data_IF_325243753795
#
_entry.id   IF_325243753795
#
_cell.length_a   1.000
_cell.length_b   1.000
_cell.length_c   1.000
_cell.angle_alpha   90.00
_cell.angle_beta   90.00
_cell.angle_gamma   90.00
#
_symmetry.space_group_name_H-M   'P 1'
#
loop_
_entity.id
_entity.type
_entity.pdbx_description
1 polymer ?
#
# COMPACT_ATOMS: atom_id res chain seq x y z
N UNK A 1 -14.41 -13.68 5.81
CA UNK A 1 -12.95 -14.37 5.77
C UNK A 1 -12.32 -13.22 5.30
N UNK A 2 -12.62 -13.59 3.74
CA UNK A 2 -12.18 -13.03 2.71
C UNK A 2 -13.04 -11.59 2.20
N UNK A 3 -11.94 -9.94 1.95
CA UNK A 3 -12.40 -9.17 1.58
C UNK A 3 -12.06 -8.93 0.53
N UNK A 4 -12.21 -7.93 -0.30
CA UNK A 4 -12.29 -7.85 -1.73
C UNK A 4 -12.48 -6.26 -1.80
N UNK A 5 -11.29 -5.06 -2.66
CA UNK A 5 -11.35 -4.15 -2.66
C UNK A 5 -10.64 -3.71 -3.82
N UNK A 6 -11.42 -2.91 -4.49
CA UNK A 6 -11.16 -2.24 -6.09
C UNK A 6 -10.23 -1.43 -5.74
N UNK A 7 -9.24 -1.74 -6.51
CA UNK A 7 -7.46 -0.85 -6.43
C UNK A 7 -7.63 -0.74 -8.16
N UNK A 8 -6.14 0.61 -8.50
CA UNK A 8 -5.73 0.81 -9.85
C UNK A 8 -4.61 -0.40 -10.09
N UNK A 9 -4.86 -0.87 -11.38
CA UNK A 9 -3.80 -1.73 -11.38
C UNK A 9 -2.59 -1.01 -12.35
N UNK A 10 -2.41 -2.12 -13.54
CA UNK A 10 -1.71 -1.35 -14.66
C UNK A 10 -2.35 -0.81 -15.36
N UNK A 11 -1.79 0.68 -15.84
CA UNK A 11 -2.03 1.54 -16.51
C UNK A 11 -3.58 1.87 -15.45
N UNK A 12 -3.58 2.21 -14.35
CA UNK A 12 -4.78 2.94 -13.69
C UNK A 12 -5.67 1.65 -14.19
N UNK A 13 -5.99 0.55 -14.62
CA UNK A 13 -6.88 -0.45 -14.11
C UNK A 13 -7.40 -1.21 -13.79
N UNK A 14 -8.58 -0.71 -12.82
CA UNK A 14 -9.51 -1.54 -11.85
C UNK A 14 -9.36 -2.64 -11.71
N UNK A 15 -8.82 -3.49 -10.54
CA UNK A 15 -8.75 -4.71 -9.94
C UNK A 15 -9.49 -4.89 -8.97
N UNK A 16 -9.97 -6.26 -8.61
CA UNK A 16 -9.95 -6.66 -7.07
C UNK A 16 -9.03 -7.30 -6.34
N UNK A 17 -8.15 -5.97 -5.48
CA UNK A 17 -7.59 -6.76 -4.61
C UNK A 17 -8.57 -8.03 -3.57
N UNK A 18 -7.56 -9.29 -3.27
CA UNK A 18 -8.38 -9.57 -2.42
C UNK A 18 -7.06 -9.63 -0.94
N UNK A 19 -7.99 -9.95 0.14
CA UNK A 19 -6.89 -9.78 1.35
C UNK A 19 -7.84 -10.97 2.34
N UNK A 20 -7.55 -11.26 3.91
CA UNK A 20 -7.65 -10.97 4.48
C UNK A 20 -8.54 -10.34 5.37
N UNK A 21 -9.74 -9.90 6.11
CA UNK A 21 -10.40 -9.26 6.92
C UNK A 21 -9.76 -9.75 8.09
N UNK A 22 -9.15 -8.50 8.50
CA UNK A 22 -8.59 -7.87 9.35
C UNK A 22 -9.53 -6.91 10.63
N UNK A 23 -10.02 -6.17 10.03
CA UNK A 23 -11.05 -5.24 11.02
C UNK A 23 -12.16 -5.48 10.60
N UNK A 24 -13.24 -5.32 12.44
CA UNK A 24 -14.45 -5.56 12.15
C UNK A 24 -15.13 -4.31 10.87
N UNK A 25 -16.75 -4.77 10.75
CA UNK A 25 -17.66 -3.96 10.10
C UNK A 25 -18.17 -2.83 10.91
N UNK A 26 -17.67 -2.32 11.79
CA UNK A 26 -18.70 -1.54 12.93
C UNK A 26 -18.22 0.18 12.35
N UNK A 27 -19.56 0.18 12.37
CA UNK A 27 -19.94 1.73 11.71
C UNK A 27 -20.86 2.70 13.27
N UNK A 28 -20.70 3.50 12.95
CA UNK A 28 -21.16 4.32 14.04
C UNK A 28 -22.81 4.92 14.15
N UNK A 29 -23.46 5.85 14.55
CA UNK A 29 -25.17 5.78 14.57
C UNK A 29 -25.51 6.80 12.86
N UNK A 30 -24.88 6.94 12.60
CA UNK A 30 -24.59 7.67 11.30
C UNK A 30 -24.71 6.91 10.23
N UNK A 31 -23.48 5.62 10.40
CA UNK A 31 -23.26 4.96 8.86
C UNK A 31 -21.86 4.85 8.77
N UNK A 32 -21.12 5.59 9.12
CA UNK A 32 -19.60 6.02 9.03
C UNK A 32 -18.57 4.82 9.43
N UNK A 33 -17.85 4.24 9.10
CA UNK A 33 -16.96 3.18 9.77
C UNK A 33 -16.49 4.28 10.78
N UNK A 34 -16.53 3.01 12.12
CA UNK A 34 -15.92 3.30 13.32
C UNK A 34 -14.52 4.04 13.04
N UNK A 35 -13.54 4.53 14.75
CA UNK A 35 -12.49 4.66 14.19
C UNK A 35 -11.15 3.30 14.13
N UNK A 36 -10.27 3.40 13.59
CA UNK A 36 -9.14 2.12 13.24
C UNK A 36 -9.05 1.25 14.89
N UNK A 37 -8.74 1.50 15.84
CA UNK A 37 -8.42 1.25 17.08
C UNK A 37 -9.79 0.47 18.00
N UNK A 38 -10.81 0.68 17.54
CA UNK A 38 -12.37 0.13 17.71
C UNK A 38 -12.25 -0.69 17.11
N UNK A 39 -12.22 -1.08 16.04
CA UNK A 39 -12.20 -1.52 14.70
C UNK A 39 -11.47 -3.17 14.85
N UNK A 40 -9.79 -2.95 15.18
CA UNK A 40 -8.79 -3.65 15.15
C UNK A 40 -8.88 -4.74 16.55
N UNK A 41 -8.99 -5.87 15.91
CA UNK A 41 -9.38 -6.61 16.76
C UNK A 41 -7.76 -7.46 17.45
N UNK A 42 -7.60 -7.73 18.59
CA UNK A 42 -6.40 -8.36 18.82
C UNK A 42 -6.13 -9.90 17.71
N UNK A 43 -6.97 -10.75 17.34
CA UNK A 43 -6.54 -11.29 16.10
C UNK A 43 -5.95 -10.64 14.63
N UNK A 44 -6.62 -9.41 14.66
CA UNK A 44 -6.77 -8.48 13.33
C UNK A 44 -4.91 -7.76 13.50
N UNK A 45 -4.66 -7.47 14.73
CA UNK A 45 -3.47 -6.84 14.89
C UNK A 45 -2.52 -7.96 14.47
N UNK A 46 -2.34 -9.01 15.18
CA UNK A 46 -1.67 -10.48 15.50
C UNK A 46 -1.56 -10.58 13.64
N UNK A 47 -2.54 -10.65 12.52
CA UNK A 47 -2.74 -10.76 11.18
C UNK A 47 -1.92 -9.78 10.44
N UNK A 48 -2.00 -8.47 11.05
CA UNK A 48 -1.32 -7.14 10.16
C UNK A 48 0.10 -7.53 10.84
N UNK A 49 0.34 -7.94 11.63
CA UNK A 49 1.68 -7.75 12.64
C UNK A 49 2.76 -8.46 12.03
N UNK A 50 1.92 -10.00 11.55
CA UNK A 50 2.89 -11.25 11.04
C UNK A 50 2.38 -10.92 9.28
N UNK A 51 2.11 -10.01 8.67
CA UNK A 51 1.79 -9.35 7.00
C UNK A 51 1.29 -10.72 6.49
N UNK A 52 0.20 -11.69 7.09
CA UNK A 52 -0.50 -13.02 6.61
C UNK A 52 -1.77 -12.32 5.90
N UNK A 53 -2.29 -11.43 6.61
CA UNK A 53 -3.20 -10.61 5.64
C UNK A 53 -3.35 -10.46 4.12
N UNK A 54 -2.14 -10.39 4.04
CA UNK A 54 -1.90 -9.94 2.18
C UNK A 54 -1.65 -11.60 1.95
N UNK A 55 -1.54 -12.76 2.61
CA UNK A 55 -1.08 -14.14 1.67
C UNK A 55 -2.61 -13.79 0.65
N UNK A 56 -3.51 -13.90 0.24
CA UNK A 56 -4.49 -13.72 -0.29
C UNK A 56 -4.29 -13.27 -2.01
N UNK A 57 -3.24 -12.04 -1.51
CA UNK A 57 -3.12 -11.21 -2.59
C UNK A 57 -1.87 -12.18 -3.53
N UNK A 58 -1.40 -12.97 -3.17
CA UNK A 58 -1.09 -14.01 -3.83
C UNK A 58 -1.57 -14.87 -5.08
N UNK A 59 -2.68 -14.73 -5.02
CA UNK A 59 -3.77 -15.06 -5.97
C UNK A 59 -3.83 -14.11 -7.28
N UNK A 60 -4.15 -12.81 -6.71
CA UNK A 60 -3.69 -11.84 -7.98
C UNK A 60 -2.18 -11.99 -8.75
N UNK A 61 -1.41 -11.95 -7.77
CA UNK A 61 -0.03 -12.26 -8.67
C UNK A 61 -0.16 -13.41 -9.87
N UNK A 62 -0.68 -14.46 -9.27
CA UNK A 62 -0.69 -15.33 -10.33
C UNK A 62 -1.98 -15.44 -11.64
N UNK A 63 -3.22 -14.76 -10.84
CA UNK A 63 -4.04 -13.84 -12.20
C UNK A 63 -3.12 -13.53 -12.72
N UNK A 64 -2.15 -12.58 -12.87
CA UNK A 64 -1.85 -11.59 -13.53
C UNK A 64 -1.99 -10.19 -13.54
N UNK A 65 -2.86 -9.97 -12.23
CA UNK A 65 -3.43 -8.77 -12.05
C UNK A 65 -2.21 -7.78 -11.31
N UNK A 66 -1.33 -8.37 -10.37
CA UNK A 66 -0.50 -7.84 -9.44
C UNK A 66 0.90 -8.63 -9.94
N UNK A 67 2.03 -7.90 -9.39
CA UNK A 67 3.32 -8.76 -9.08
C UNK A 67 3.99 -9.09 -7.69
N UNK A 68 4.87 -9.85 -7.63
CA UNK A 68 5.62 -9.59 -6.46
C UNK A 68 6.04 -8.57 -6.11
N UNK A 69 7.12 -7.52 -6.90
CA UNK A 69 7.64 -6.50 -6.68
C UNK A 69 6.78 -5.41 -7.41
N UNK A 70 6.49 -4.40 -6.83
CA UNK A 70 5.88 -3.43 -7.35
C UNK A 70 5.53 -2.60 -6.67
N UNK A 71 5.30 -1.06 -7.30
CA UNK A 71 4.42 0.13 -6.01
C UNK A 71 2.76 -0.45 -5.68
N UNK A 72 3.11 0.04 -4.40
CA UNK A 72 1.39 -0.30 -3.39
C UNK A 72 0.25 -0.02 -4.23
N UNK A 73 -0.37 -1.08 -4.81
CA UNK A 73 -2.04 -0.12 -4.86
C UNK A 73 -3.08 0.77 -3.80
N UNK A 74 -2.41 1.67 -4.44
CA UNK A 74 -3.58 2.85 -3.42
C UNK A 74 -4.96 2.90 -4.04
N UNK A 75 -5.69 4.27 -2.95
CA UNK A 75 -7.17 4.09 -3.42
C UNK A 75 -7.53 4.36 -4.84
N UNK A 76 -8.50 3.95 -5.37
CA UNK A 76 -8.91 4.53 -6.53
C UNK A 76 -8.99 6.11 -7.03
N UNK A 77 -9.86 6.96 -5.95
CA UNK A 77 -10.19 7.93 -5.55
C UNK A 77 -9.13 8.66 -5.62
N UNK A 78 -7.47 8.49 -5.58
CA UNK A 78 -6.19 8.88 -5.91
C UNK A 78 -5.80 8.90 -7.25
N UNK A 79 -6.55 8.20 -8.15
CA UNK A 79 -5.63 8.25 -9.70
C UNK A 79 -6.14 9.80 -10.16
N UNK A 80 -7.57 10.72 -9.78
CA UNK A 80 -7.63 12.06 -10.61
C UNK A 80 -7.01 12.48 -10.08
N UNK A 81 -6.03 13.04 -8.38
CA UNK A 81 -5.00 13.46 -7.75
C UNK A 81 -3.71 13.16 -8.07
N UNK A 82 -2.88 12.55 -8.50
CA UNK A 82 -1.66 12.38 -9.39
C UNK A 82 -1.58 13.56 -9.86
N UNK A 83 -0.41 14.19 -10.23
CA UNK A 83 0.38 14.80 -11.32
C UNK A 83 0.39 13.90 -12.40
N UNK A 84 1.32 13.86 -13.80
CA UNK A 84 2.19 13.42 -14.84
C UNK A 84 3.25 12.14 -14.42
N UNK A 85 4.06 12.59 -13.34
CA UNK A 85 4.93 12.10 -12.23
C UNK A 85 4.60 11.27 -11.90
N UNK A 86 3.69 10.93 -10.95
CA UNK A 86 3.05 10.67 -10.05
C UNK A 86 2.69 9.26 -10.80
N UNK A 87 1.58 9.77 -11.64
CA UNK A 87 0.76 8.52 -12.78
C UNK A 87 1.95 7.64 -13.37
N UNK A 88 2.93 7.48 -13.38
CA UNK A 88 3.90 6.67 -13.75
C UNK A 88 4.41 5.32 -12.94
N UNK A 89 3.58 5.49 -12.18
CA UNK A 89 3.75 4.41 -10.94
C UNK A 89 2.68 3.57 -11.41
N UNK A 90 1.67 3.44 -12.47
CA UNK A 90 0.78 2.73 -12.80
C UNK A 90 1.28 2.01 -14.23
N UNK A 91 2.94 2.03 -14.73
CA UNK A 91 3.45 2.03 -15.95
C UNK A 91 3.83 0.14 -15.52
N UNK A 92 3.91 -0.06 -14.75
CA UNK A 92 4.13 -1.41 -14.10
C UNK A 92 2.75 -2.33 -13.51
N UNK A 93 2.84 -3.00 -13.00
CA UNK A 93 1.60 -3.85 -12.33
C UNK A 93 2.14 -3.49 -10.97
N UNK A 94 1.12 -3.50 -9.69
CA UNK A 94 1.11 -3.19 -8.07
C UNK A 94 1.82 -4.14 -8.08
N UNK A 95 2.15 -4.08 -6.74
CA UNK A 95 3.22 -5.42 -5.92
C UNK A 95 2.19 -5.62 -4.57
N UNK A 96 2.89 -6.84 -4.04
CA UNK A 96 2.65 -7.11 -2.56
C UNK A 96 3.64 -6.39 -1.75
N UNK A 97 4.92 -6.67 -2.22
CA UNK A 97 6.16 -5.02 -1.71
C UNK A 97 6.74 -4.68 -3.18
N UNK A 98 7.53 -3.90 -2.81
CA UNK A 98 8.21 -2.45 -3.52
C UNK A 98 9.01 -1.69 -2.92
N UNK A 99 9.97 -0.90 -3.22
CA UNK A 99 10.59 0.13 -3.32
C UNK A 99 10.43 0.62 -2.17
N UNK A 100 9.42 2.07 -2.66
CA UNK A 100 9.02 2.62 -0.79
C UNK A 100 8.76 1.81 0.56
N UNK A 101 8.19 0.61 0.16
CA UNK A 101 8.06 -0.20 1.16
C UNK A 101 9.00 -0.94 1.56
N UNK A 102 10.13 -0.93 1.24
CA UNK A 102 11.51 -1.33 2.04
C UNK A 102 12.53 -0.56 2.03
N UNK A 103 11.70 1.14 2.09
CA UNK A 103 13.11 2.23 2.20
C UNK A 103 12.41 2.83 3.16
N UNK A 104 10.92 2.98 3.32
CA UNK A 104 10.14 4.01 4.64
C UNK A 104 8.83 3.46 4.86
N UNK A 105 8.43 2.57 3.88
CA UNK A 105 7.11 2.16 4.58
C UNK A 105 5.85 3.21 4.90
N UNK A 106 5.45 3.28 6.22
CA UNK A 106 5.10 4.59 6.60
C UNK A 106 5.56 5.70 7.46
N UNK A 107 6.71 5.53 7.55
CA UNK A 107 7.81 6.79 7.91
C UNK A 107 8.01 7.72 6.95
N UNK A 108 7.57 7.54 6.27
CA UNK A 108 7.84 8.25 4.65
C UNK A 108 6.67 9.33 4.33
N UNK A 109 6.62 10.54 3.93
CA UNK A 109 5.68 11.12 3.45
C UNK A 109 4.77 10.78 1.96
N UNK A 110 3.69 11.21 1.63
CA UNK A 110 3.51 11.23 0.39
C UNK A 110 4.77 11.15 -0.95
N UNK A 111 5.43 12.51 -1.05
CA UNK A 111 5.84 12.68 -1.71
C UNK A 111 6.70 11.88 -1.85
N UNK A 112 7.95 11.69 -1.19
CA UNK A 112 8.82 10.51 -1.00
C UNK A 112 8.42 9.71 -1.46
N UNK A 113 7.39 9.03 -1.02
CA UNK A 113 6.73 7.52 -1.60
C UNK A 113 6.31 7.51 -2.87
N UNK A 114 5.92 8.30 -3.79
CA UNK A 114 5.76 8.32 -4.92
C UNK A 114 6.83 8.62 -5.93
N UNK A 115 7.94 9.61 -5.25
CA UNK A 115 9.39 9.78 -5.66
C UNK A 115 10.26 7.64 -5.71
N UNK A 116 9.69 7.22 -5.15
CA UNK A 116 10.18 5.92 -4.89
C UNK A 116 9.57 4.95 -5.83
N UNK A 117 8.29 5.20 -5.90
CA UNK A 117 7.58 4.06 -6.64
C UNK A 117 8.02 4.55 -7.96
N UNK A 118 7.75 5.78 -8.74
CA UNK A 118 8.22 6.31 -9.80
C UNK A 118 10.02 6.27 -10.14
N UNK A 119 10.68 6.06 -9.48
CA UNK A 119 12.26 5.43 -9.68
C UNK A 119 12.03 4.21 -9.99
N UNK A 120 11.16 3.43 -9.24
CA UNK A 120 11.68 1.69 -9.24
C UNK A 120 11.17 1.29 -10.68
N UNK A 121 9.58 2.28 -11.17
CA UNK A 121 9.51 2.01 -12.52
C UNK A 121 10.28 2.16 -13.41
N UNK A 122 11.33 2.93 -13.48
CA UNK A 122 12.40 3.84 -14.42
C UNK A 122 13.73 2.82 -14.01
N UNK A 123 13.74 2.21 -12.94
CA UNK A 123 14.97 1.48 -12.92
C UNK A 123 14.52 -0.46 -12.61
N UNK A 124 12.99 -0.58 -12.88
CA UNK A 124 13.21 -2.22 -12.50
C UNK A 124 14.10 -3.08 -13.53
N UNK A 125 14.39 -3.76 -12.42
CA UNK A 125 15.43 -5.06 -13.06
C UNK A 125 15.13 -6.32 -12.06
N UNK A 126 15.35 -7.24 -12.81
CA UNK A 126 15.48 -8.60 -12.05
C UNK A 126 15.83 -8.32 -10.71
N UNK A 127 17.22 -8.57 -10.78
CA UNK A 127 18.63 -8.06 -9.66
C UNK A 127 17.94 -7.15 -8.68
N UNK A 128 17.25 -5.70 -9.21
CA UNK A 128 16.27 -5.01 -7.89
C UNK A 128 15.50 -5.48 -7.27
N UNK A 129 14.87 -6.53 -7.64
CA UNK A 129 13.78 -7.43 -7.56
C UNK A 129 13.66 -7.89 -6.58
N UNK A 130 15.44 -9.20 -6.62
CA UNK A 130 15.63 -9.86 -6.10
C UNK A 130 15.84 -8.86 -4.35
N UNK A 131 16.65 -7.96 -5.06
CA UNK A 131 16.86 -7.14 -3.19
C UNK A 131 15.97 -6.52 -2.79
N UNK A 132 14.77 -6.17 -3.20
CA UNK A 132 13.50 -5.69 -2.95
C UNK A 132 12.93 -6.83 -1.62
N UNK A 133 13.02 -8.42 -2.07
CA UNK A 133 12.62 -9.22 -1.71
C UNK A 133 13.15 -9.51 -0.22
N UNK A 134 13.97 -9.90 -0.35
CA UNK A 134 15.26 -9.84 0.85
C UNK A 134 14.88 -8.73 1.42
N UNK A 135 15.03 -7.83 1.34
CA UNK A 135 15.23 -6.70 2.08
C UNK A 135 13.46 -6.96 2.77
N UNK A 136 12.55 -7.16 2.02
CA UNK A 136 11.17 -7.56 2.72
C UNK A 136 11.36 -8.89 3.53
N UNK A 137 11.75 -9.72 3.26
CA UNK A 137 11.89 -10.79 4.23
C UNK A 137 12.80 -9.84 5.52
N UNK A 138 13.62 -9.61 5.35
CA UNK A 138 14.20 -9.04 6.60
C UNK A 138 13.21 -7.73 7.46
N UNK A 139 12.55 -6.89 6.93
CA UNK A 139 11.64 -6.42 7.67
C UNK A 139 10.67 -6.63 8.36
N UNK A 140 10.07 -8.11 7.66
CA UNK A 140 8.88 -8.54 8.59
C UNK A 140 9.44 -9.16 9.34
N UNK A 141 10.57 -10.12 9.34
CA UNK A 141 11.16 -10.98 10.96
C UNK A 141 11.57 -10.27 11.66
N UNK A 142 12.10 -8.68 11.36
CA UNK A 142 12.54 -7.93 12.22
C UNK A 142 11.71 -7.24 13.39
N UNK A 143 10.52 -6.81 12.81
CA UNK A 143 9.27 -6.15 12.48
C UNK A 143 9.87 -4.54 12.80
N UNK A 144 10.41 -4.39 12.18
CA UNK A 144 11.10 -2.68 11.57
C UNK A 144 9.60 -1.56 11.10
N UNK A 145 9.75 -0.83 11.72
CA UNK A 145 8.93 -0.07 10.87
C UNK A 145 7.70 -0.73 10.72
N UNK A 146 7.02 -1.24 11.54
CA UNK A 146 5.29 -1.45 11.65
C UNK A 146 4.03 -0.61 12.08
N UNK A 147 4.99 0.14 12.85
CA UNK A 147 3.99 1.27 13.86
C UNK A 147 5.19 2.90 13.54
N UNK A 148 4.20 3.79 12.78
CA UNK A 148 4.94 5.15 13.10
C UNK A 148 4.00 5.24 14.35
N UNK A 149 4.54 5.63 15.67
CA UNK A 149 3.95 6.20 16.63
C UNK A 149 2.74 6.98 16.27
N UNK A 150 1.37 6.58 16.63
CA UNK A 150 -0.10 6.96 16.57
C UNK A 150 -1.21 6.73 15.74
N UNK A 151 -0.58 6.13 14.75
CA UNK A 151 -1.56 5.93 14.02
C UNK A 151 -0.84 4.70 12.93
N UNK A 152 -2.04 3.93 12.81
CA UNK A 152 -1.92 2.80 12.19
C UNK A 152 -2.40 2.37 10.73
N UNK A 153 -2.56 3.50 10.23
CA UNK A 153 -2.30 3.86 8.42
C UNK A 153 -2.11 5.54 8.31
N UNK A 154 -1.34 5.62 7.29
CA UNK A 154 -0.63 6.73 6.79
C UNK A 154 -2.25 7.93 6.47
N UNK A 155 -1.98 9.20 6.83
CA UNK A 155 -2.73 10.24 6.39
C UNK A 155 -3.47 10.33 4.99
N UNK A 156 -4.65 10.09 4.60
CA UNK A 156 -5.16 10.49 3.09
C UNK A 156 -4.57 11.08 2.00
N UNK A 157 -4.41 10.81 1.06
CA UNK A 157 -3.78 11.71 -0.05
C UNK A 157 -4.51 13.05 -0.56
N UNK A 158 -4.97 13.62 -0.43
CA UNK A 158 -5.10 15.12 -0.90
C UNK A 158 -4.99 16.01 -1.99
N UNK A 159 -3.92 15.11 -2.48
CA UNK A 159 -3.62 15.88 -4.08
C UNK A 159 -1.76 16.70 -3.64
N UNK A 160 -1.66 17.35 -4.91
CA UNK A 160 -0.72 17.92 -5.04
C UNK A 160 -0.53 20.00 -4.90
N UNK A 161 -1.72 19.60 -3.25
CA UNK A 161 -1.86 20.90 -2.64
C UNK A 161 -0.13 21.82 -2.72
N UNK A 162 -0.03 23.02 -3.91
CA UNK A 162 1.23 23.40 -3.04
C UNK A 162 1.02 24.33 -1.74
N UNK A 163 1.92 23.95 -0.99
CA UNK A 163 1.34 24.97 0.45
C UNK A 163 1.82 26.41 -0.14
N UNK A 164 0.47 26.88 -0.21
CA UNK A 164 0.12 28.08 -0.15
C UNK A 164 1.08 29.55 0.82
N UNK A 165 2.50 28.93 1.27
CA UNK A 165 2.96 29.25 2.70
C UNK A 165 4.42 29.61 2.95
N UNK A 166 4.92 29.59 1.89
CA UNK A 166 6.32 30.51 1.33
C UNK A 166 6.44 31.23 0.61
N UNK A 167 5.92 32.72 0.82
CA UNK A 167 6.75 33.73 0.19
C UNK A 167 7.17 34.56 1.55
#
# INVERSE_FOLDING_TARGET
MIFKQTRPGLNGKPFEMIKFRSMKDAIDTEGNPLEDDERLTAFGKTLRNSSLDELPELWNVIKGDMSLVGPRPLLMEYLPLYNDEQARRHRVRPGITGYAQVNGRNAIGWHEKFTLDTWYVDHRSLWLDIKILIKTVKKVIIKDGISADGEATMSKFTGNSVDKNTL
#
